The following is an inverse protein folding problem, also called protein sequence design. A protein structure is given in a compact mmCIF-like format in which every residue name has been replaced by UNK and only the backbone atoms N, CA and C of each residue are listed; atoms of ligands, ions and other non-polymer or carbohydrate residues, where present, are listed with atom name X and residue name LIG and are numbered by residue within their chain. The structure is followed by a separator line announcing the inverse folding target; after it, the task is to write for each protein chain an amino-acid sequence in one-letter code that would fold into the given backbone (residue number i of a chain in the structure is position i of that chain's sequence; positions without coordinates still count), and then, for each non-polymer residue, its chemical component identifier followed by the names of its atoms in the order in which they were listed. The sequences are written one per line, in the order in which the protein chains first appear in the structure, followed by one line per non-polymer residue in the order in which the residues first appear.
data_IF_745042836615
#
_entry.id   IF_745042836615
#
_cell.length_a   1.000
_cell.length_b   1.000
_cell.length_c   1.000
_cell.angle_alpha   90.00
_cell.angle_beta   90.00
_cell.angle_gamma   90.00
#
_symmetry.space_group_name_H-M   'P 1'
#
loop_
_entity.id
_entity.type
_entity.pdbx_description
1 polymer ?
#
# COMPACT_ATOMS: atom_id res chain seq x y z
N UNK A 1 24.19 -24.22 9.71
CA UNK A 1 24.26 -23.48 8.29
C UNK A 1 23.26 -22.54 8.11
N UNK A 2 22.51 -21.74 8.16
CA UNK A 2 21.41 -21.04 7.51
C UNK A 2 20.68 -21.42 6.20
N UNK A 3 19.58 -21.42 6.50
CA UNK A 3 18.97 -22.10 4.63
C UNK A 3 19.42 -20.96 4.08
N UNK A 4 19.63 -21.75 2.00
CA UNK A 4 19.89 -20.52 1.48
C UNK A 4 18.67 -19.33 1.12
N UNK A 5 17.20 -20.06 1.90
CA UNK A 5 16.08 -18.80 1.47
C UNK A 5 16.28 -17.92 2.64
N UNK A 6 16.81 -18.64 3.84
CA UNK A 6 17.00 -16.95 4.82
C UNK A 6 18.13 -15.79 5.09
N UNK A 7 19.53 -16.27 3.91
CA UNK A 7 20.15 -15.45 3.57
C UNK A 7 19.62 -14.19 2.48
N UNK A 8 19.37 -15.23 1.59
CA UNK A 8 18.54 -14.65 0.43
C UNK A 8 17.34 -13.59 0.92
N UNK A 9 16.54 -13.40 1.70
CA UNK A 9 15.58 -13.10 2.18
C UNK A 9 16.14 -11.44 2.78
N UNK A 10 17.57 -12.15 3.74
CA UNK A 10 18.18 -11.12 4.47
C UNK A 10 18.82 -10.46 3.59
N UNK A 11 19.33 -10.41 2.43
CA UNK A 11 19.87 -9.53 1.44
C UNK A 11 18.67 -8.86 0.91
N UNK A 12 17.85 -9.54 0.57
CA UNK A 12 16.71 -8.65 -0.23
C UNK A 12 16.29 -7.69 0.83
N UNK A 13 16.07 -8.16 1.64
CA UNK A 13 15.58 -7.19 2.89
C UNK A 13 16.51 -5.62 2.87
N UNK A 14 17.89 -6.05 3.08
CA UNK A 14 18.56 -4.76 3.25
C UNK A 14 19.05 -3.69 2.02
N UNK A 15 18.33 -4.64 0.64
CA UNK A 15 18.60 -4.01 -0.36
C UNK A 15 17.30 -2.90 -0.58
N UNK A 16 16.25 -3.35 0.03
CA UNK A 16 14.71 -2.50 0.23
C UNK A 16 15.16 -1.47 1.28
N UNK A 17 15.56 -1.64 1.98
CA UNK A 17 16.05 -0.28 3.32
C UNK A 17 17.02 0.47 3.43
N UNK A 18 18.27 0.12 2.03
CA UNK A 18 19.30 0.66 1.69
C UNK A 18 18.86 2.09 0.78
N UNK A 19 18.14 2.13 -0.13
CA UNK A 19 17.49 2.40 -0.80
C UNK A 19 16.15 3.28 -0.56
N UNK A 20 16.03 5.11 -0.64
CA UNK A 20 15.33 5.56 -0.46
C UNK A 20 13.69 5.78 -1.30
N UNK A 21 14.24 5.19 -2.30
CA UNK A 21 13.06 5.33 -2.99
C UNK A 21 11.63 4.42 -2.59
N UNK A 22 11.87 3.17 -1.67
CA UNK A 22 10.80 2.39 -1.17
C UNK A 22 9.80 3.26 -0.37
N UNK A 23 10.84 3.85 0.56
CA UNK A 23 9.97 4.43 1.56
C UNK A 23 8.56 5.75 0.95
N UNK A 24 9.50 6.67 -0.20
CA UNK A 24 8.94 7.66 -1.07
C UNK A 24 7.39 7.53 -1.60
N UNK A 25 7.64 5.83 -2.01
CA UNK A 25 6.26 5.62 -2.61
C UNK A 25 5.72 4.67 -1.61
N UNK A 26 5.98 3.92 -0.09
CA UNK A 26 5.50 4.07 1.04
C UNK A 26 4.33 5.07 1.37
N UNK A 27 4.96 6.44 1.06
CA UNK A 27 4.50 7.05 2.11
C UNK A 27 3.32 8.05 0.87
N UNK A 28 3.35 7.63 -0.53
CA UNK A 28 2.47 8.31 -1.15
C UNK A 28 1.42 7.60 -1.24
N UNK A 29 1.59 5.99 -1.22
CA UNK A 29 0.50 5.20 -0.89
C UNK A 29 -0.38 5.67 -0.03
N UNK A 30 0.47 5.84 1.43
CA UNK A 30 -0.32 6.44 3.06
C UNK A 30 -0.68 7.61 2.57
N UNK A 31 -0.27 8.12 1.92
CA UNK A 31 -0.96 10.22 2.10
C UNK A 31 -2.09 10.07 1.19
N UNK A 32 -1.87 9.10 -0.33
CA UNK A 32 -3.13 8.77 -1.03
C UNK A 32 -4.30 7.85 -0.80
N UNK A 33 -4.04 7.00 0.30
CA UNK A 33 -5.21 5.91 0.76
C UNK A 33 -5.78 6.87 1.54
N UNK A 34 -5.34 7.62 2.68
CA UNK A 34 -5.77 8.33 3.86
C UNK A 34 -6.25 9.47 3.44
N UNK A 35 -5.23 10.23 2.79
CA UNK A 35 -6.35 11.50 2.08
C UNK A 35 -7.47 11.79 1.24
N UNK A 36 -7.38 10.58 0.34
CA UNK A 36 -8.99 10.33 -0.55
C UNK A 36 -10.08 9.98 0.36
N UNK A 37 -10.03 8.97 1.40
CA UNK A 37 -10.49 8.50 2.53
C UNK A 37 -11.02 10.28 3.29
N UNK A 38 -10.19 10.21 3.77
CA UNK A 38 -10.41 12.48 4.77
C UNK A 38 -11.32 13.15 3.52
N UNK A 39 -10.64 13.32 1.95
CA UNK A 39 -11.89 14.10 1.34
C UNK A 39 -13.00 13.47 1.34
N UNK A 40 -13.51 11.97 0.96
CA UNK A 40 -15.00 11.23 0.79
C UNK A 40 -15.51 11.47 1.98
N UNK A 41 -15.10 11.50 3.34
CA UNK A 41 -15.74 11.60 4.84
C UNK A 41 -15.99 13.16 4.64
N UNK A 42 -15.44 13.75 4.51
CA UNK A 42 -15.78 15.41 4.64
C UNK A 42 -16.36 15.68 2.95
N UNK A 43 -16.86 15.25 2.31
CA UNK A 43 -18.12 15.18 1.08
C UNK A 43 -19.32 14.67 1.58
N UNK A 44 -19.76 13.28 1.90
CA UNK A 44 -20.23 12.79 2.90
C UNK A 44 -20.60 13.93 4.21
N UNK A 45 -20.18 14.25 4.63
CA UNK A 45 -20.57 15.13 5.98
C UNK A 45 -21.47 16.39 5.31
N UNK A 46 -20.56 16.93 4.15
CA UNK A 46 -21.50 17.87 3.18
C UNK A 46 -22.70 17.70 2.90
N UNK A 47 -23.21 16.51 2.43
CA UNK A 47 -24.30 16.15 1.54
C UNK A 47 -25.50 16.03 2.58
N UNK A 48 -25.26 15.82 4.18
CA UNK A 48 -26.11 15.54 4.96
C UNK A 48 -26.91 16.83 4.85
N UNK A 49 -26.50 17.97 4.93
CA UNK A 49 -27.33 19.70 4.74
C UNK A 49 -27.84 19.28 3.33
N UNK A 50 -28.15 18.41 3.01
CA UNK A 50 -29.11 18.36 1.76
C UNK A 50 -30.66 17.85 1.82
N UNK A 51 -31.72 18.72 1.87
CA UNK A 51 -32.95 18.27 1.86
C UNK A 51 -33.62 17.04 1.14
N UNK A 52 -33.18 16.97 0.40
CA UNK A 52 -33.52 15.46 -0.68
C UNK A 52 -32.37 14.52 -0.25
N UNK A 53 -33.32 13.44 0.71
CA UNK A 53 -32.34 12.17 0.75
C UNK A 53 -31.84 11.17 -0.36
N UNK A 54 -32.00 11.61 -1.14
CA UNK A 54 -31.69 11.03 -2.45
C UNK A 54 -30.67 10.83 -2.89
N UNK A 55 -30.47 12.72 -2.63
CA UNK A 55 -29.01 13.40 -3.28
C UNK A 55 -27.99 12.76 -2.22
N UNK A 56 -28.36 12.67 -0.71
CA UNK A 56 -27.55 12.31 0.11
C UNK A 56 -26.23 11.06 0.24
N UNK A 57 -25.16 11.91 0.41
CA UNK A 57 -23.97 10.67 -0.07
C UNK A 57 -23.42 9.77 0.91
N UNK A 58 -23.98 8.46 0.90
CA UNK A 58 -23.26 7.55 1.88
C UNK A 58 -22.00 6.69 2.12
N UNK A 59 -21.04 6.52 3.34
CA UNK A 59 -20.34 6.49 3.00
C UNK A 59 -20.18 4.69 3.14
N UNK A 60 -19.81 3.83 2.51
CA UNK A 60 -19.34 2.66 2.55
C UNK A 60 -17.60 2.41 2.84
N UNK A 61 -17.53 1.32 3.19
CA UNK A 61 -15.88 0.86 3.66
C UNK A 61 -15.30 0.61 2.24
N UNK A 62 -15.72 0.39 1.44
CA UNK A 62 -15.66 0.66 -0.18
C UNK A 62 -15.12 1.27 -0.92
N UNK A 63 -15.67 2.33 -0.77
CA UNK A 63 -15.49 4.31 -0.87
C UNK A 63 -14.37 4.57 -0.12
N UNK A 64 -14.51 4.19 0.67
CA UNK A 64 -13.53 5.00 1.79
C UNK A 64 -12.10 4.08 1.85
N UNK A 65 -12.26 2.92 0.99
CA UNK A 65 -10.57 2.21 0.57
C UNK A 65 -10.30 2.44 -0.77
N UNK A 66 -11.32 3.31 -1.50
CA UNK A 66 -10.59 3.46 -3.13
C UNK A 66 -9.96 4.35 -3.46
N UNK A 67 -8.90 5.14 -2.53
CA UNK A 67 -8.03 5.86 -2.20
C UNK A 67 -6.66 4.62 -2.53
N UNK A 68 -6.87 3.67 -1.72
CA UNK A 68 -5.72 2.57 -1.46
C UNK A 68 -6.18 1.39 -2.43
N UNK A 69 -7.07 0.91 -2.84
CA UNK A 69 -7.16 -0.09 -3.84
C UNK A 69 -7.01 0.68 -5.67
N UNK A 70 -7.17 1.76 -5.43
CA UNK A 70 -7.10 2.83 -6.85
C UNK A 70 -5.43 3.36 -6.92
N UNK A 71 -5.69 3.98 -6.53
CA UNK A 71 -4.21 4.88 -6.23
C UNK A 71 -2.96 3.92 -5.49
N UNK A 72 -3.11 3.35 -4.11
CA UNK A 72 -2.11 2.99 -3.37
C UNK A 72 -1.10 1.65 -4.32
N UNK A 73 -2.54 0.86 -5.02
CA UNK A 73 -2.03 -0.14 -5.54
C UNK A 73 -1.01 0.37 -6.85
N UNK A 74 -1.56 1.07 -7.89
CA UNK A 74 -0.67 1.91 -8.56
C UNK A 74 0.57 2.15 -8.30
N UNK A 75 1.02 2.75 -7.40
CA UNK A 75 1.99 3.44 -6.51
C UNK A 75 2.88 1.84 -6.05
N UNK A 76 1.81 1.06 -5.55
CA UNK A 76 2.62 -0.43 -5.00
C UNK A 76 3.40 -0.86 -6.36
N UNK A 77 2.65 -0.98 -7.32
CA UNK A 77 3.11 -1.62 -8.37
C UNK A 77 4.26 -0.73 -9.06
N UNK A 78 4.22 -0.04 -9.22
CA UNK A 78 5.48 0.76 -9.34
C UNK A 78 7.14 0.70 -8.19
N UNK A 79 6.45 0.29 -6.93
CA UNK A 79 7.54 -0.14 -6.15
C UNK A 79 8.40 -1.06 -6.70
N UNK A 80 7.32 -2.30 -7.14
CA UNK A 80 7.14 -3.57 -7.37
C UNK A 80 8.53 -3.77 -8.77
N UNK A 81 7.75 -2.71 -9.74
CA UNK A 81 8.96 -2.59 -10.58
C UNK A 81 10.47 -2.29 -10.25
N UNK A 82 10.24 -0.95 -9.16
CA UNK A 82 11.56 -0.71 -8.71
C UNK A 82 12.35 -1.24 -8.40
N UNK A 83 12.02 -2.52 -7.15
CA UNK A 83 12.71 -3.35 -6.36
C UNK A 83 13.47 -4.18 -7.55
N UNK A 84 13.06 -4.51 -8.89
CA UNK A 84 13.69 -4.90 -10.06
C UNK A 84 14.62 -4.04 -10.51
N UNK A 85 14.51 -2.96 -10.99
CA UNK A 85 15.18 -2.35 -12.39
C UNK A 85 16.49 -1.10 -11.44
N UNK A 86 16.08 -1.06 -9.94
CA UNK A 86 17.02 -0.64 -9.13
C UNK A 86 18.10 -1.61 -9.32
N UNK A 87 18.34 -2.51 -9.13
CA UNK A 87 19.50 -3.79 -9.72
C UNK A 87 19.94 -4.16 -10.61
N UNK A 88 19.53 -3.35 -11.36
CA UNK A 88 20.10 -3.17 -13.00
C UNK A 88 20.64 -2.14 -13.02
N UNK A 89 20.07 -0.97 -12.65
CA UNK A 89 20.47 0.47 -12.21
C UNK A 89 22.01 0.34 -11.37
N UNK A 90 22.34 0.00 -10.42
CA UNK A 90 23.25 -0.36 -9.97
C UNK A 90 24.17 -1.87 -9.84
N UNK A 91 23.84 -2.46 -11.19
CA UNK A 91 24.81 -3.47 -11.58
C UNK A 91 24.66 -4.57 -10.58
N UNK A 92 23.97 -4.61 -9.55
CA UNK A 92 24.11 -6.11 -8.17
C UNK A 92 23.48 -7.12 -8.96
N UNK A 93 22.42 -6.67 -10.21
CA UNK A 93 21.56 -8.33 -10.48
C UNK A 93 23.07 -9.41 -10.69
N UNK A 94 23.95 -9.17 -11.29
CA UNK A 94 25.15 -9.95 -11.30
C UNK A 94 25.69 -10.69 -10.00
N UNK A 95 25.89 -10.26 -9.45
CA UNK A 95 26.76 -10.25 -7.91
C UNK A 95 25.56 -11.21 -7.26
N UNK A 96 24.33 -11.08 -7.03
CA UNK A 96 23.30 -11.56 -6.63
C UNK A 96 23.14 -13.05 -7.09
N UNK A 97 23.51 -13.38 -8.14
CA UNK A 97 23.30 -14.71 -8.84
C UNK A 97 24.28 -15.20 -9.21
N UNK A 98 25.59 -14.95 -8.94
CA UNK A 98 26.82 -15.04 -8.77
C UNK A 98 26.78 -15.60 -6.93
N UNK A 99 26.77 -15.17 -6.00
CA UNK A 99 26.41 -15.77 -4.61
C UNK A 99 25.24 -16.30 -4.24
N UNK A 100 23.80 -16.93 -5.49
CA UNK A 100 22.91 -17.33 -5.30
C UNK A 100 22.57 -17.83 -6.57
N UNK A 101 22.71 -18.85 -7.20
CA UNK A 101 22.67 -19.70 -8.38
C UNK A 101 21.46 -19.79 -8.87
N UNK A 102 20.53 -20.24 -7.65
CA UNK A 102 19.02 -20.44 -8.38
C UNK A 102 18.16 -19.38 -7.87
N UNK A 103 17.84 -19.34 -9.35
CA UNK A 103 17.16 -17.79 -10.14
C UNK A 103 16.16 -18.31 -9.58
N UNK A 104 14.90 -19.43 -9.73
CA UNK A 104 13.88 -19.28 -8.78
C UNK A 104 13.62 -18.77 -7.49
N UNK A 105 14.60 -19.40 -6.29
CA UNK A 105 14.52 -18.77 -5.17
C UNK A 105 14.39 -17.26 -5.20
N UNK A 106 15.53 -16.69 -5.52
CA UNK A 106 15.50 -15.26 -5.65
C UNK A 106 14.42 -14.31 -5.77
N UNK A 107 13.54 -14.85 -7.43
CA UNK A 107 12.63 -14.29 -7.55
C UNK A 107 11.22 -14.44 -6.81
N UNK A 108 11.36 -15.52 -5.89
CA UNK A 108 9.88 -16.03 -4.92
C UNK A 108 10.20 -15.05 -4.03
N UNK A 109 11.62 -15.02 -3.77
CA UNK A 109 11.75 -14.54 -2.03
C UNK A 109 11.55 -12.92 -2.19
N UNK A 110 11.89 -12.53 -3.06
CA UNK A 110 11.92 -10.70 -3.44
C UNK A 110 10.03 -10.46 -4.21
N UNK A 111 9.94 -11.27 -4.96
CA UNK A 111 7.93 -11.51 -4.70
C UNK A 111 7.28 -11.42 -3.69
N UNK A 112 7.61 -12.37 -2.82
CA UNK A 112 7.13 -13.04 -1.33
C UNK A 112 6.95 -11.53 -0.42
N UNK A 113 8.60 -10.55 -0.46
CA UNK A 113 8.64 -9.93 0.29
C UNK A 113 8.26 -8.59 -0.35
N UNK A 114 7.85 -8.08 -1.47
CA UNK A 114 7.22 -6.95 -2.00
C UNK A 114 5.66 -7.26 -1.93
N UNK A 115 5.37 -8.45 -2.04
CA UNK A 115 3.67 -8.79 -1.41
C UNK A 115 3.48 -8.71 -0.08
N UNK A 116 4.52 -9.18 0.81
CA UNK A 116 4.66 -8.94 2.31
C UNK A 116 4.30 -7.68 2.42
N UNK A 117 5.09 -7.03 2.31
CA UNK A 117 5.06 -5.12 2.30
C UNK A 117 3.72 -4.24 1.72
N UNK A 118 3.62 -5.03 0.82
CA UNK A 118 2.30 -4.70 -0.06
C UNK A 118 1.13 -5.04 0.79
N UNK A 119 0.63 -5.88 0.63
CA UNK A 119 -0.01 -6.57 2.09
C UNK A 119 -0.20 -5.88 3.24
N UNK A 120 0.65 -6.03 3.82
CA UNK A 120 0.61 -4.79 5.29
C UNK A 120 0.02 -3.09 5.09
N UNK A 121 1.02 -2.75 4.27
CA UNK A 121 0.65 -1.50 3.90
C UNK A 121 -1.19 -1.40 3.43
N UNK A 122 -1.12 -2.09 2.30
CA UNK A 122 -2.20 -1.23 1.86
C UNK A 122 -3.61 -1.88 2.94
N UNK A 123 -3.18 -3.00 3.48
CA UNK A 123 -4.20 -3.29 4.76
C UNK A 123 -4.28 -2.49 5.91
N UNK A 124 -3.45 -1.97 6.57
CA UNK A 124 -3.02 -1.26 7.29
C UNK A 124 -3.57 0.50 7.07
N UNK A 125 -3.13 0.42 6.04
CA UNK A 125 -4.04 1.92 5.67
C UNK A 125 -5.69 2.22 5.08
N UNK A 126 -5.75 0.73 4.55
CA UNK A 126 -7.03 0.52 4.33
C UNK A 126 -7.95 0.52 5.47
N UNK A 127 -7.47 -0.20 7.03
CA UNK A 127 -8.08 0.30 7.67
C UNK A 127 -8.01 1.43 8.42
N UNK A 128 -7.16 2.39 8.21
CA UNK A 128 -6.91 4.08 8.59
C UNK A 128 -7.83 4.57 8.19
N UNK A 129 -8.13 4.57 6.71
CA UNK A 129 -9.04 4.99 5.98
C UNK A 129 -10.15 4.74 6.25
N UNK A 130 -10.82 3.83 6.80
CA UNK A 130 -12.21 3.60 6.60
C UNK A 130 -12.41 4.49 8.54
N UNK A 131 -11.26 4.21 9.45
CA UNK A 131 -11.67 4.94 10.67
C UNK A 131 -11.22 6.49 10.44
N UNK A 132 -10.82 7.44 9.33
CA UNK A 132 -10.52 8.87 9.05
C UNK A 132 -12.01 8.87 8.64
N UNK A 133 -12.29 8.04 7.47
CA UNK A 133 -13.60 8.53 6.79
C UNK A 133 -14.92 8.59 7.54
N UNK A 134 -14.94 7.67 8.80
CA UNK A 134 -15.87 8.05 9.58
C UNK A 134 -15.89 8.71 10.63
N UNK A 135 -14.72 9.24 11.01
CA UNK A 135 -14.76 10.43 11.70
C UNK A 135 -14.62 11.85 11.20
N UNK A 136 -14.64 11.55 9.65
CA UNK A 136 -14.81 13.02 9.37
C UNK A 136 -16.49 13.21 9.05
N UNK A 137 -17.09 12.28 8.25
CA UNK A 137 -18.23 11.86 7.91
C UNK A 137 -19.08 12.23 9.31
N UNK A 138 -18.81 12.09 10.25
CA UNK A 138 -19.92 12.42 11.20
C UNK A 138 -20.68 11.41 12.09
N UNK A 139 -21.71 11.39 12.64
CA UNK A 139 -22.85 10.50 13.56
C UNK A 139 -23.40 9.82 12.91
N UNK A 140 -23.72 10.35 12.05
CA UNK A 140 -24.82 10.26 10.67
C UNK A 140 -24.84 9.45 9.25
N UNK A 141 -23.50 9.83 8.92
CA UNK A 141 -23.42 9.57 7.51
C UNK A 141 -22.29 8.61 7.58
N UNK A 142 -21.79 8.26 9.09
CA UNK A 142 -20.63 7.40 9.00
C UNK A 142 -21.47 5.96 10.08
N UNK A 143 -22.59 5.62 10.25
CA UNK A 143 -23.42 4.92 10.74
C UNK A 143 -23.14 3.49 10.33
N UNK A 144 -22.73 3.29 8.80
CA UNK A 144 -22.97 2.02 8.46
C UNK A 144 -21.50 1.43 8.11
N UNK A 145 -20.72 2.44 8.44
CA UNK A 145 -18.93 2.08 8.51
C UNK A 145 -18.98 1.34 9.71
N UNK A 146 -18.94 0.11 9.43
CA UNK A 146 -18.68 -1.55 10.65
C UNK A 146 -17.55 -2.30 9.68
N UNK A 147 -16.44 -1.88 10.92
CA UNK A 147 -15.75 -3.40 10.59
C UNK A 147 -15.95 -4.92 10.41
#
# INVERSE_FOLDING_TARGET
MASPALDTLRAERIKLTSVQSPFWCLAVIVALGIGFAAMMGAVARSSMSLDDEAARFYLTPDIAATGVTGFGIMVLMILAALSVTSEYRFGVIRTTFIANPNRSLVLTVKSVLIGVIGAVVTGVVGLISVYVAKALAGPEAGRDLVL
#
